data_IF_434923333447
#
_entry.id   IF_434923333447
#
_cell.length_a   1.000
_cell.length_b   1.000
_cell.length_c   1.000
_cell.angle_alpha   90.00
_cell.angle_beta   90.00
_cell.angle_gamma   90.00
#
_symmetry.space_group_name_H-M   'P 1'
#
loop_
_entity.id
_entity.type
_entity.pdbx_description
1 polymer ?
#
# COMPACT_ATOMS: atom_id res chain seq x y z
N UNK A 1 -26.91 3.78 27.02
CA UNK A 1 -25.52 5.27 27.13
C UNK A 1 -24.22 4.66 26.82
N UNK A 2 -23.59 4.85 25.82
CA UNK A 2 -22.04 4.57 26.42
C UNK A 2 -21.93 5.15 25.49
N UNK A 3 -20.86 6.43 25.70
CA UNK A 3 -20.25 7.48 25.20
C UNK A 3 -18.86 6.94 24.15
N UNK A 4 -18.61 6.57 22.64
CA UNK A 4 -17.52 6.81 21.91
C UNK A 4 -16.61 7.87 21.68
N UNK A 5 -15.73 7.79 22.43
CA UNK A 5 -14.96 9.23 22.26
C UNK A 5 -13.84 8.76 20.92
N UNK A 6 -14.31 9.48 20.15
CA UNK A 6 -13.83 9.27 18.90
C UNK A 6 -12.55 10.60 18.94
N UNK A 7 -11.04 9.76 19.40
CA UNK A 7 -10.05 11.09 19.64
C UNK A 7 -9.37 10.69 17.86
N UNK A 8 -9.06 11.84 17.23
CA UNK A 8 -8.84 11.94 15.91
C UNK A 8 -7.88 12.94 16.52
N UNK A 9 -6.37 12.61 16.58
CA UNK A 9 -4.89 13.46 17.14
C UNK A 9 -4.50 13.47 15.34
N UNK A 10 -4.63 14.77 14.88
CA UNK A 10 -3.77 15.01 13.71
C UNK A 10 -2.71 15.97 14.08
N UNK A 11 -1.47 16.01 14.67
CA UNK A 11 -0.67 17.05 15.08
C UNK A 11 -0.10 17.35 13.68
N UNK A 12 -0.40 18.15 13.23
CA UNK A 12 0.08 19.10 12.24
C UNK A 12 0.90 20.15 13.06
N UNK A 13 2.38 19.98 12.80
CA UNK A 13 3.34 21.41 13.79
C UNK A 13 3.49 22.30 12.23
N UNK A 14 2.96 23.14 12.00
CA UNK A 14 3.48 24.28 11.05
C UNK A 14 4.56 24.97 11.26
N UNK A 15 6.17 24.83 10.33
CA UNK A 15 6.99 25.74 10.65
C UNK A 15 6.16 26.91 9.28
N UNK A 16 6.18 27.98 9.88
CA UNK A 16 6.06 28.98 8.83
C UNK A 16 7.15 29.40 9.31
N UNK A 17 8.40 29.72 8.40
CA UNK A 17 9.75 30.76 8.17
C UNK A 17 9.23 31.60 6.79
N UNK A 18 8.65 32.75 7.54
CA UNK A 18 8.98 34.11 6.62
C UNK A 18 10.34 34.43 6.31
N UNK A 19 10.06 34.50 5.25
CA UNK A 19 11.89 34.91 4.23
C UNK A 19 10.91 36.11 2.84
N UNK A 20 11.14 37.16 3.39
CA UNK A 20 10.81 37.81 2.18
C UNK A 20 12.11 38.72 1.28
N UNK A 21 12.10 38.31 0.18
CA UNK A 21 13.26 39.08 -1.07
C UNK A 21 12.66 39.25 -2.09
N UNK A 22 12.98 40.28 -2.60
CA UNK A 22 12.78 40.93 -3.92
C UNK A 22 12.96 40.95 -5.08
N UNK A 23 12.67 40.84 -6.38
CA UNK A 23 12.45 41.66 -7.71
C UNK A 23 13.78 41.12 -8.25
N UNK A 24 13.47 40.27 -9.83
CA UNK A 24 14.18 39.91 -10.51
C UNK A 24 12.73 39.85 -11.80
N UNK A 25 12.68 40.70 -12.89
CA UNK A 25 11.95 40.47 -13.89
C UNK A 25 12.91 39.98 -15.32
N UNK A 26 12.42 39.15 -16.15
CA UNK A 26 12.78 39.35 -16.95
C UNK A 26 11.50 38.08 -17.92
N UNK A 27 10.79 39.00 -18.72
CA UNK A 27 9.34 38.26 -19.42
C UNK A 27 10.31 37.69 -21.02
N UNK A 28 9.85 36.62 -20.73
CA UNK A 28 10.42 35.54 -22.23
C UNK A 28 8.96 34.74 -22.29
N UNK A 29 7.86 34.90 -22.88
CA UNK A 29 7.10 34.20 -23.46
C UNK A 29 7.50 33.61 -24.52
N UNK A 30 7.77 32.52 -24.10
CA UNK A 30 7.96 31.20 -24.55
C UNK A 30 6.74 30.31 -24.74
N UNK A 31 6.20 30.83 -25.97
CA UNK A 31 4.88 29.74 -26.90
C UNK A 31 5.59 28.12 -26.11
N UNK A 32 5.36 27.50 -25.06
CA UNK A 32 4.47 26.60 -24.52
C UNK A 32 3.92 25.63 -25.20
N UNK A 33 4.78 24.66 -26.10
CA UNK A 33 3.67 23.98 -27.37
C UNK A 33 2.60 23.18 -26.22
N UNK A 34 1.84 23.24 -27.20
CA UNK A 34 0.34 22.69 -26.54
C UNK A 34 0.46 21.33 -26.08
N UNK A 35 0.45 20.84 -24.52
CA UNK A 35 0.34 19.72 -24.00
C UNK A 35 -0.50 18.39 -24.49
N UNK A 36 0.22 18.36 -25.40
CA UNK A 36 -0.37 16.74 -26.13
C UNK A 36 -0.91 16.09 -24.53
N UNK A 37 -2.13 15.97 -25.20
CA UNK A 37 -2.95 15.59 -23.84
C UNK A 37 -3.38 13.77 -23.90
N UNK A 38 -1.81 13.28 -24.08
CA UNK A 38 -1.37 11.93 -24.02
C UNK A 38 -1.61 12.01 -22.20
N UNK A 39 -2.42 10.81 -21.92
CA UNK A 39 -2.67 10.25 -20.48
C UNK A 39 -2.01 9.54 -20.76
N UNK A 40 -0.82 9.49 -19.53
CA UNK A 40 0.31 8.77 -19.22
C UNK A 40 -0.38 7.38 -19.45
N UNK A 41 0.13 6.01 -19.57
CA UNK A 41 -0.61 4.70 -19.66
C UNK A 41 -0.63 4.33 -18.58
N UNK A 42 -0.72 4.77 -17.16
CA UNK A 42 -0.97 4.81 -16.14
C UNK A 42 -1.62 5.67 -15.26
N UNK A 43 -2.47 6.36 -16.42
CA UNK A 43 -3.16 7.62 -15.58
C UNK A 43 -4.75 7.04 -15.32
N UNK A 44 -5.35 6.17 -15.00
CA UNK A 44 -6.06 5.30 -14.06
C UNK A 44 -5.65 4.40 -12.85
N UNK A 45 -4.76 4.04 -13.06
CA UNK A 45 -3.37 3.15 -12.04
C UNK A 45 -3.34 4.16 -10.51
N UNK A 46 -4.61 4.02 -9.65
CA UNK A 46 -4.52 4.79 -8.56
C UNK A 46 -4.93 3.74 -7.38
N UNK A 47 -3.87 3.53 -6.22
CA UNK A 47 -4.03 2.62 -5.03
C UNK A 47 -5.76 2.45 -4.43
N UNK A 48 -6.40 3.55 -4.59
CA UNK A 48 -7.97 3.47 -4.45
C UNK A 48 -8.74 2.54 -5.58
N UNK A 49 -8.46 2.15 -6.33
CA UNK A 49 -8.79 1.56 -7.58
C UNK A 49 -8.79 -0.17 -7.38
N UNK A 50 -8.96 -0.43 -7.76
CA UNK A 50 -8.95 -2.18 -8.11
C UNK A 50 -8.86 -2.50 -9.18
N UNK A 51 -7.41 -3.04 -10.23
CA UNK A 51 -7.25 -3.18 -11.21
C UNK A 51 -7.69 -3.89 -12.34
N UNK A 52 -8.42 -3.82 -13.18
CA UNK A 52 -9.47 -4.65 -14.42
C UNK A 52 -8.95 -5.78 -14.71
N UNK A 53 -7.16 -5.88 -14.79
CA UNK A 53 -6.51 -7.01 -15.07
C UNK A 53 -5.60 -7.06 -13.74
N UNK A 54 -6.59 -7.19 -12.18
CA UNK A 54 -5.83 -7.97 -11.03
C UNK A 54 -5.56 -9.42 -11.35
N UNK A 55 -4.51 -9.83 -11.13
CA UNK A 55 -4.68 -11.42 -10.64
C UNK A 55 -3.64 -11.71 -9.05
N UNK A 56 -4.27 -12.50 -8.56
CA UNK A 56 -3.72 -13.39 -7.27
C UNK A 56 -2.47 -13.99 -7.40
N UNK A 57 -1.65 -13.50 -6.82
CA UNK A 57 -0.55 -14.09 -6.66
C UNK A 57 -0.36 -14.78 -5.70
N UNK A 58 -1.33 -15.01 -4.54
CA UNK A 58 -1.10 -15.25 -3.41
C UNK A 58 -2.65 -15.36 -2.91
N UNK A 59 -3.37 -15.98 -3.13
CA UNK A 59 -4.86 -16.56 -2.67
C UNK A 59 -4.87 -16.32 -1.04
N UNK A 60 -6.15 -15.76 -0.28
CA UNK A 60 -5.83 -15.75 1.47
C UNK A 60 -5.44 -16.98 1.68
N UNK A 61 -4.46 -17.01 2.50
CA UNK A 61 -3.77 -18.25 3.00
C UNK A 61 -3.32 -17.46 4.27
N UNK A 62 -3.17 -18.36 5.49
CA UNK A 62 -2.38 -18.16 6.58
C UNK A 62 -2.56 -19.52 7.61
N UNK A 63 -2.30 -19.42 8.65
CA UNK A 63 -2.64 -19.96 9.84
C UNK A 63 -4.18 -19.75 10.70
N UNK A 64 -4.99 -18.69 10.00
CA UNK A 64 -5.95 -18.14 10.68
C UNK A 64 -7.18 -18.59 9.37
N UNK A 65 -6.91 -18.99 8.61
CA UNK A 65 -7.91 -18.88 7.23
C UNK A 65 -8.39 -20.33 7.26
N UNK A 66 -9.67 -20.83 7.46
CA UNK A 66 -10.17 -22.24 7.16
C UNK A 66 -10.15 -23.13 6.15
N UNK A 67 -9.21 -24.05 5.87
CA UNK A 67 -9.17 -25.06 4.71
C UNK A 67 -9.97 -25.35 3.84
N UNK A 68 -11.41 -25.41 4.05
CA UNK A 68 -12.83 -25.97 3.72
C UNK A 68 -13.43 -24.33 2.79
N UNK A 69 -13.29 -23.33 3.78
CA UNK A 69 -13.98 -21.97 3.54
C UNK A 69 -13.46 -21.50 2.57
N UNK A 70 -11.93 -21.70 2.82
CA UNK A 70 -11.08 -20.19 2.22
C UNK A 70 -11.50 -18.78 2.91
N UNK A 71 -11.89 -18.81 4.04
CA UNK A 71 -12.10 -17.61 4.92
C UNK A 71 -11.37 -17.25 6.06
N UNK A 72 -11.20 -16.10 6.75
CA UNK A 72 -11.01 -15.97 7.97
C UNK A 72 -12.01 -16.34 8.79
N UNK A 73 -11.42 -16.91 10.04
CA UNK A 73 -12.13 -17.08 11.38
C UNK A 73 -13.35 -15.52 11.97
N UNK A 74 -14.25 -15.94 12.52
CA UNK A 74 -15.45 -14.41 12.37
C UNK A 74 -14.32 -13.77 14.03
N UNK A 75 -14.18 -12.64 14.18
CA UNK A 75 -13.15 -11.94 14.82
C UNK A 75 -12.86 -10.44 14.48
N UNK A 76 -12.29 -9.71 15.70
CA UNK A 76 -11.73 -8.51 15.51
C UNK A 76 -9.98 -8.96 15.19
N UNK A 77 -9.96 -8.17 14.37
CA UNK A 77 -8.13 -8.05 13.48
C UNK A 77 -7.80 -6.41 13.51
N UNK A 78 -6.27 -6.86 13.37
CA UNK A 78 -5.42 -5.64 12.68
C UNK A 78 -5.07 -6.24 11.44
N UNK A 79 -5.36 -5.58 10.28
CA UNK A 79 -5.00 -5.54 9.06
C UNK A 79 -3.96 -4.32 8.25
N UNK A 80 -3.69 -4.72 7.94
CA UNK A 80 -2.53 -3.72 6.42
C UNK A 80 -2.59 -3.78 5.20
N UNK A 81 -2.82 -2.90 4.53
CA UNK A 81 -2.79 -3.40 2.80
C UNK A 81 -1.70 -2.13 2.28
N UNK A 82 -0.94 -2.79 1.34
CA UNK A 82 -0.08 -2.43 0.92
C UNK A 82 0.20 -2.00 -0.77
N UNK A 83 -0.12 -0.85 -1.28
CA UNK A 83 0.11 -0.82 -2.82
C UNK A 83 1.88 -0.18 -3.43
N UNK A 84 1.81 -0.95 -4.04
CA UNK A 84 3.11 -0.66 -4.78
C UNK A 84 2.91 -0.14 -5.98
N UNK A 85 3.45 1.06 -6.33
CA UNK A 85 3.53 1.44 -7.94
C UNK A 85 4.87 0.81 -8.36
N UNK A 86 4.77 -0.44 -9.34
CA UNK A 86 6.02 -0.48 -9.79
C UNK A 86 6.68 -0.14 -11.10
N UNK A 87 8.51 -0.26 -11.11
CA UNK A 87 8.16 0.34 -12.72
C UNK A 87 8.10 -0.16 -13.99
N UNK A 88 7.45 -0.40 -14.66
CA UNK A 88 7.06 -0.56 -15.70
C UNK A 88 8.35 -1.14 -16.09
N UNK A 89 7.94 -2.77 -16.86
CA UNK A 89 9.15 -3.14 -17.73
C UNK A 89 10.00 -4.19 -16.89
N UNK A 90 9.76 -4.07 -15.15
CA UNK A 90 10.18 -4.54 -14.56
C UNK A 90 10.42 -6.41 -14.54
N UNK A 91 11.04 -7.09 -14.30
CA UNK A 91 11.29 -8.59 -14.80
C UNK A 91 10.58 -9.41 -13.29
N UNK A 92 9.61 -10.01 -13.43
CA UNK A 92 8.08 -10.46 -12.68
C UNK A 92 9.41 -11.36 -11.73
N UNK A 93 10.34 -12.01 -11.96
CA UNK A 93 11.28 -12.71 -11.09
C UNK A 93 11.61 -11.66 -10.31
N UNK A 94 12.56 -10.33 -10.69
CA UNK A 94 12.78 -9.63 -9.98
C UNK A 94 11.94 -9.69 -8.69
N UNK A 95 11.00 -8.83 -8.91
CA UNK A 95 10.03 -8.43 -8.02
C UNK A 95 9.39 -9.15 -6.71
N UNK A 96 9.17 -10.52 -7.67
CA UNK A 96 9.07 -12.02 -6.88
C UNK A 96 10.11 -12.35 -5.86
N UNK A 97 11.46 -12.26 -6.40
CA UNK A 97 12.46 -12.56 -5.97
C UNK A 97 12.36 -11.77 -4.20
N UNK A 98 12.20 -10.59 -4.30
CA UNK A 98 12.18 -9.88 -3.34
C UNK A 98 11.10 -10.03 -2.03
N UNK A 99 9.88 -10.13 -2.59
CA UNK A 99 8.69 -10.85 -2.05
C UNK A 99 9.06 -11.91 -1.23
N UNK A 100 9.19 -12.75 -1.69
CA UNK A 100 8.97 -14.52 -1.60
C UNK A 100 9.65 -14.31 0.13
N UNK A 101 10.59 -13.95 0.48
CA UNK A 101 11.20 -13.88 2.02
C UNK A 101 10.35 -13.21 2.88
N UNK A 102 9.24 -12.41 2.30
CA UNK A 102 7.92 -11.64 3.29
C UNK A 102 6.87 -12.00 3.91
N UNK A 103 6.76 -13.31 2.36
CA UNK A 103 5.78 -14.22 2.29
C UNK A 103 5.71 -14.76 3.05
N UNK A 104 6.90 -15.60 3.19
CA UNK A 104 7.52 -16.43 4.23
C UNK A 104 7.10 -16.44 5.37
N UNK A 105 8.34 -15.13 5.99
CA UNK A 105 8.18 -14.45 7.17
C UNK A 105 6.86 -13.79 7.64
N UNK A 106 6.02 -13.36 6.58
CA UNK A 106 4.52 -13.40 7.23
C UNK A 106 3.66 -14.26 7.55
N UNK A 107 3.58 -16.03 7.08
CA UNK A 107 3.30 -16.91 7.18
C UNK A 107 3.48 -17.60 8.62
N UNK A 108 4.51 -17.28 9.17
CA UNK A 108 5.44 -18.19 9.89
C UNK A 108 5.34 -16.92 11.81
N UNK A 109 5.15 -16.12 10.96
CA UNK A 109 4.92 -14.32 12.37
C UNK A 109 4.31 -14.82 13.14
N UNK A 110 4.48 -14.48 14.58
CA UNK A 110 3.70 -14.56 15.53
C UNK A 110 2.14 -13.76 14.78
N UNK A 111 1.33 -14.09 15.81
CA UNK A 111 -0.27 -13.14 15.45
C UNK A 111 -0.68 -13.34 13.77
N UNK A 112 0.08 -13.63 12.62
CA UNK A 112 -0.21 -13.42 11.74
C UNK A 112 -1.77 -14.51 11.73
N UNK A 113 -2.94 -13.85 11.13
CA UNK A 113 -3.82 -14.67 11.04
C UNK A 113 -3.96 -15.17 9.16
N UNK A 114 -3.80 -13.79 8.35
CA UNK A 114 -3.87 -14.44 6.81
C UNK A 114 -2.67 -13.38 5.88
N UNK A 115 -2.48 -13.32 4.70
CA UNK A 115 -2.19 -12.72 4.03
C UNK A 115 -2.67 -13.28 2.61
N UNK A 116 -2.61 -12.07 1.77
CA UNK A 116 -3.11 -12.66 0.15
C UNK A 116 -2.18 -11.50 -0.41
N UNK A 117 -1.53 -11.63 -1.67
CA UNK A 117 -1.16 -10.52 -2.59
C UNK A 117 -1.77 -10.81 -3.81
N UNK A 118 -1.44 -9.64 -4.80
CA UNK A 118 -2.19 -9.53 -6.05
C UNK A 118 -1.15 -8.68 -6.90
N UNK A 119 -1.25 -8.81 -8.49
CA UNK A 119 -0.76 -7.96 -9.24
C UNK A 119 -1.24 -7.55 -10.28
N UNK A 120 -1.29 -6.14 -10.89
CA UNK A 120 -1.98 -5.98 -12.40
C UNK A 120 0.01 -5.48 -12.94
N UNK A 121 -0.55 -6.39 -14.49
CA UNK A 121 0.75 -6.05 -15.31
C UNK A 121 0.00 -4.89 -15.99
N UNK A 122 -1.11 -4.11 -15.66
CA UNK A 122 -1.23 -2.99 -16.92
C UNK A 122 -1.30 -1.67 -15.92
N UNK A 123 -1.21 -1.87 -14.85
CA UNK A 123 -0.82 -1.05 -14.08
C UNK A 123 0.66 -0.92 -13.24
N UNK A 124 1.30 -2.16 -13.59
CA UNK A 124 2.42 -2.11 -12.94
C UNK A 124 2.81 -2.00 -11.57
N UNK A 125 1.74 -3.23 -10.68
CA UNK A 125 1.10 -2.57 -9.45
C UNK A 125 1.01 -4.09 -8.62
N UNK A 126 1.50 -4.19 -7.20
CA UNK A 126 1.59 -4.96 -6.66
C UNK A 126 0.83 -4.37 -5.10
N UNK A 127 0.16 -5.30 -4.79
CA UNK A 127 -0.77 -4.99 -3.79
C UNK A 127 -0.75 -6.40 -2.65
N UNK A 128 -0.93 -6.35 -1.24
CA UNK A 128 -0.70 -7.15 0.11
C UNK A 128 -1.55 -6.58 0.52
N UNK A 129 -2.68 -7.43 1.20
CA UNK A 129 -3.31 -7.42 2.74
C UNK A 129 -2.79 -8.48 3.84
N UNK A 130 -2.68 -8.07 4.52
CA UNK A 130 -2.20 -8.66 5.74
C UNK A 130 -3.13 -8.70 6.88
N UNK A 131 -3.28 -9.83 7.77
CA UNK A 131 -4.48 -9.97 8.61
C UNK A 131 -3.76 -10.36 10.24
N UNK A 132 -4.19 -9.46 11.27
CA UNK A 132 -3.11 -9.70 12.34
C UNK A 132 -4.16 -9.58 13.51
N UNK A 133 -3.65 -10.76 14.53
CA UNK A 133 -4.41 -10.59 15.92
C UNK A 133 -4.00 -9.49 17.01
N UNK A 134 -2.88 -9.16 16.54
CA UNK A 134 -2.74 -7.51 17.07
C UNK A 134 -1.31 -6.26 16.49
N UNK A 135 -1.56 -5.29 16.85
CA UNK A 135 -0.82 -4.35 16.10
C UNK A 135 0.59 -4.82 16.55
N UNK A 136 0.76 -5.05 17.91
CA UNK A 136 2.49 -5.03 18.18
C UNK A 136 2.76 -6.06 17.50
N UNK A 137 2.02 -7.23 17.15
CA UNK A 137 2.79 -8.71 16.40
C UNK A 137 2.94 -7.69 15.03
N UNK A 138 2.22 -7.16 14.03
CA UNK A 138 1.85 -6.39 13.19
C UNK A 138 3.35 -5.97 13.20
N UNK A 139 3.84 -4.89 14.10
CA UNK A 139 5.17 -3.90 13.81
C UNK A 139 6.20 -4.92 13.79
N UNK A 140 6.13 -6.06 15.09
CA UNK A 140 7.54 -6.75 14.91
C UNK A 140 7.85 -7.45 13.96
N UNK A 141 6.52 -7.85 12.95
CA UNK A 141 6.97 -8.54 11.23
C UNK A 141 6.98 -7.07 10.77
N UNK A 142 6.64 -6.15 10.92
CA UNK A 142 7.73 -4.72 9.90
C UNK A 142 8.87 -4.54 10.27
N UNK A 143 9.28 -4.34 11.52
CA UNK A 143 10.62 -3.74 12.04
C UNK A 143 11.91 -5.67 11.73
N UNK A 144 10.82 -6.43 11.08
CA UNK A 144 11.83 -7.59 11.25
C UNK A 144 12.66 -7.80 9.76
N UNK A 145 13.68 -8.46 9.94
CA UNK A 145 14.99 -8.39 8.79
C UNK A 145 14.49 -9.03 7.53
N UNK A 146 13.25 -9.68 7.18
CA UNK A 146 13.01 -10.06 5.41
C UNK A 146 12.63 -8.78 5.18
N UNK A 147 11.49 -8.15 5.70
CA UNK A 147 11.13 -6.61 5.59
C UNK A 147 11.41 -5.60 5.64
N UNK A 148 12.38 -5.37 6.25
CA UNK A 148 13.07 -4.09 6.16
C UNK A 148 14.24 -4.21 5.02
N UNK A 149 14.64 -5.72 4.69
CA UNK A 149 15.57 -5.76 3.53
C UNK A 149 14.53 -5.99 2.12
N UNK A 150 13.53 -6.03 2.06
CA UNK A 150 12.99 -5.59 0.94
C UNK A 150 11.91 -4.71 0.85
N UNK A 151 12.40 -3.22 1.59
CA UNK A 151 12.30 -1.96 2.02
C UNK A 151 13.50 -1.42 1.35
N UNK A 152 14.82 -1.53 1.40
CA UNK A 152 15.76 -1.53 0.84
C UNK A 152 15.61 -1.56 -0.78
N UNK A 153 15.32 -2.23 -1.10
CA UNK A 153 14.85 -2.86 -2.68
C UNK A 153 13.72 -2.03 -3.15
N UNK A 154 13.10 -0.87 -2.34
CA UNK A 154 11.93 -0.34 -2.89
C UNK A 154 11.98 0.72 -3.85
N UNK A 155 13.14 1.54 -3.36
CA UNK A 155 13.66 2.65 -4.69
C UNK A 155 13.69 2.18 -5.90
N UNK A 156 14.28 0.66 -5.94
CA UNK A 156 14.34 -0.29 -7.33
C UNK A 156 13.20 -0.51 -7.92
N UNK A 157 12.38 -1.07 -7.14
CA UNK A 157 11.10 -1.79 -7.61
C UNK A 157 10.45 -0.78 -7.79
N UNK A 158 9.82 0.20 -7.21
CA UNK A 158 8.91 1.49 -7.48
C UNK A 158 8.73 2.75 -7.83
N UNK A 159 7.89 3.04 -8.75
CA UNK A 159 8.07 4.30 -9.68
C UNK A 159 7.97 5.78 -9.07
N UNK A 160 7.55 5.70 -7.65
CA UNK A 160 7.58 6.99 -6.84
C UNK A 160 6.79 6.45 -5.52
N UNK A 161 6.02 5.66 -5.53
CA UNK A 161 4.80 5.49 -4.11
C UNK A 161 5.10 3.92 -3.96
N UNK A 162 4.89 3.81 -2.55
CA UNK A 162 4.34 2.85 -1.78
C UNK A 162 3.91 3.91 -1.07
N UNK A 163 1.99 2.58 -0.87
CA UNK A 163 1.97 3.37 0.16
C UNK A 163 1.14 1.87 0.99
N UNK A 164 0.90 2.23 2.34
CA UNK A 164 0.54 1.06 3.49
C UNK A 164 -0.16 1.90 4.23
N UNK A 165 -1.39 1.41 4.79
CA UNK A 165 -2.56 1.68 5.85
C UNK A 165 -2.80 0.39 6.43
N UNK A 166 -2.93 1.00 7.79
CA UNK A 166 -3.34 -0.15 8.90
C UNK A 166 -5.31 0.04 9.43
N UNK A 167 -5.63 -1.14 9.86
CA UNK A 167 -6.59 -0.56 10.35
C UNK A 167 -7.00 -1.61 11.39
N UNK A 168 -7.81 -1.12 12.50
CA UNK A 168 -8.60 -2.11 12.98
C UNK A 168 -10.14 -2.89 12.41
N UNK A 169 -10.34 -3.79 12.15
CA UNK A 169 -12.00 -3.95 11.21
C UNK A 169 -12.08 -5.61 12.36
N UNK A 170 -12.96 -6.48 11.16
CA UNK A 170 -13.83 -7.66 11.08
C UNK A 170 -13.14 -8.58 10.48
N UNK A 171 -13.25 -9.87 10.34
CA UNK A 171 -13.12 -10.76 8.91
C UNK A 171 -14.10 -10.54 7.87
N UNK A 172 -14.59 -9.64 7.81
CA UNK A 172 -15.65 -9.37 6.39
C UNK A 172 -15.14 -8.22 5.95
N UNK A 173 -13.43 -7.47 6.70
CA UNK A 173 -13.04 -6.10 5.80
C UNK A 173 -11.68 -7.02 5.14
N UNK A 174 -11.62 -8.49 5.23
CA UNK A 174 -10.50 -8.99 4.40
C UNK A 174 -11.07 -8.84 2.77
N UNK A 175 -11.07 -8.13 2.56
CA UNK A 175 -11.09 -7.61 0.96
C UNK A 175 -10.08 -6.95 0.14
N UNK A 176 -10.23 -6.75 -1.38
CA UNK A 176 -9.10 -5.80 -1.79
C UNK A 176 -9.71 -4.70 -1.96
N UNK A 177 -11.16 -4.91 -2.17
CA UNK A 177 -12.38 -3.42 -2.23
C UNK A 177 -12.10 -2.45 -0.63
N UNK A 178 -12.35 -3.08 0.25
CA UNK A 178 -11.86 -2.76 1.62
C UNK A 178 -10.42 -2.28 1.90
N UNK A 179 -9.30 -2.80 1.73
CA UNK A 179 -7.75 -2.52 1.73
C UNK A 179 -7.85 -1.40 0.71
N UNK A 180 -8.85 -1.32 -0.88
CA UNK A 180 -8.27 -0.12 -2.42
C UNK A 180 -8.99 1.30 -1.11
N UNK A 181 -10.32 0.98 -0.82
CA UNK A 181 -11.42 2.47 0.25
C UNK A 181 -10.39 2.62 1.24
N UNK A 182 -9.32 1.89 2.05
CA UNK A 182 -8.57 2.56 3.03
C UNK A 182 -7.13 3.50 2.29
N UNK A 183 -6.97 2.89 1.10
CA UNK A 183 -5.78 3.17 0.62
C UNK A 183 -6.02 4.84 0.17
N UNK A 184 -6.89 4.91 -0.39
CA UNK A 184 -7.70 5.93 -1.21
C UNK A 184 -7.97 7.05 -0.19
N UNK A 185 -7.93 7.22 1.06
CA UNK A 185 -8.13 7.83 2.15
C UNK A 185 -6.66 8.41 2.38
N UNK A 186 -5.29 7.67 2.43
CA UNK A 186 -4.34 8.31 2.34
C UNK A 186 -3.61 9.13 1.66
N UNK A 187 -3.10 10.59 2.11
CA UNK A 187 -3.03 11.70 1.34
C UNK A 187 -1.86 11.21 0.44
N UNK A 188 -1.01 10.94 0.88
CA UNK A 188 -0.17 10.54 -0.01
C UNK A 188 -0.26 10.29 -1.50
N UNK A 189 0.67 11.25 -2.44
CA UNK A 189 0.26 11.11 -3.88
C UNK A 189 0.94 9.84 -4.85
N UNK A 190 -0.07 9.72 -5.74
CA UNK A 190 0.30 8.40 -6.80
C UNK A 190 1.55 8.74 -7.88
N UNK A 191 2.26 9.91 -7.26
CA UNK A 191 3.03 10.29 -8.77
C UNK A 191 4.19 10.12 -8.74
#
# INVERSE_FOLDING_TARGET
MNNALLFRGVVSVFFCAAGAVALGCSSGEADDPPADGSSSPLSGCEKGKIESDLVEGLELSGPGVDPQTKQVRAGSYVMASTYLAMRPGLDHGEALGVAGPVVEAVMTAKGAVAVMASQSADCAALRTLSVWESEEDMFAFVMGPAHVEAMSHTSELSRGTSNTVSWEGTEEDVTWEEGARRLASENASDY
#
